data_IF_419617234454
#
_entry.id   IF_419617234454
#
_cell.length_a   1.000
_cell.length_b   1.000
_cell.length_c   1.000
_cell.angle_alpha   90.00
_cell.angle_beta   90.00
_cell.angle_gamma   90.00
#
_symmetry.space_group_name_H-M   'P 1'
#
loop_
_entity.id
_entity.type
_entity.pdbx_description
1 polymer ?
#
# COMPACT_ATOMS: atom_id res chain seq x y z
N UNK A 1 74.21 -19.08 -10.50
CA UNK A 1 73.70 -18.89 -10.04
C UNK A 1 72.26 -17.62 -10.06
N UNK A 2 72.64 -16.40 -10.22
CA UNK A 2 71.88 -15.06 -10.24
C UNK A 2 70.95 -14.96 -11.72
N UNK A 3 70.56 -15.88 -12.65
CA UNK A 3 70.09 -16.24 -13.34
C UNK A 3 68.79 -16.55 -13.02
N UNK A 4 68.78 -17.86 -12.00
CA UNK A 4 67.79 -19.02 -11.56
C UNK A 4 67.04 -17.91 -10.82
N UNK A 5 67.54 -16.90 -9.75
CA UNK A 5 67.24 -16.19 -8.87
C UNK A 5 65.52 -14.98 -9.37
N UNK A 6 66.33 -14.72 -10.73
CA UNK A 6 65.48 -13.42 -11.79
C UNK A 6 64.26 -14.12 -12.34
N UNK A 7 64.26 -15.22 -13.22
CA UNK A 7 63.08 -16.01 -13.03
C UNK A 7 62.36 -17.12 -12.29
N UNK A 8 62.70 -17.20 -11.34
CA UNK A 8 61.64 -17.28 -9.67
C UNK A 8 61.01 -16.02 -9.14
N UNK A 9 61.65 -15.22 -9.53
CA UNK A 9 61.36 -13.76 -8.70
C UNK A 9 60.30 -13.61 -9.65
N UNK A 10 60.30 -13.65 -11.29
CA UNK A 10 59.32 -13.10 -12.13
C UNK A 10 57.90 -14.12 -12.29
N UNK A 11 57.85 -15.75 -12.09
CA UNK A 11 57.18 -16.59 -12.10
C UNK A 11 56.48 -16.01 -10.97
N UNK A 12 56.92 -15.94 -9.68
CA UNK A 12 55.86 -15.73 -8.23
C UNK A 12 55.07 -14.35 -8.74
N UNK A 13 55.86 -13.26 -9.35
CA UNK A 13 55.02 -11.79 -9.57
C UNK A 13 53.54 -12.57 -10.76
N UNK A 14 54.06 -13.20 -11.72
CA UNK A 14 52.89 -13.67 -12.44
C UNK A 14 51.82 -14.64 -11.72
N UNK A 15 52.19 -14.97 -10.64
CA UNK A 15 51.53 -16.04 -10.26
C UNK A 15 50.28 -15.17 -9.30
N UNK A 16 51.36 -14.49 -8.30
CA UNK A 16 50.76 -13.44 -7.48
C UNK A 16 49.87 -12.48 -8.41
N UNK A 17 49.85 -11.90 -9.54
CA UNK A 17 48.76 -11.28 -10.43
C UNK A 17 47.84 -11.91 -10.64
N UNK A 18 47.76 -12.98 -11.21
CA UNK A 18 46.95 -14.08 -11.79
C UNK A 18 45.85 -14.18 -10.96
N UNK A 19 46.53 -14.87 -9.36
CA UNK A 19 45.70 -14.87 -7.96
C UNK A 19 44.54 -13.88 -7.76
N UNK A 20 45.42 -12.79 -7.81
CA UNK A 20 44.67 -11.37 -7.70
C UNK A 20 43.44 -10.96 -8.78
N UNK A 21 43.79 -11.08 -9.73
CA UNK A 21 42.92 -11.27 -10.99
C UNK A 21 41.71 -12.13 -10.76
N UNK A 22 41.77 -13.64 -10.55
CA UNK A 22 40.79 -14.42 -10.08
C UNK A 22 39.96 -14.10 -8.57
N UNK A 23 40.53 -13.27 -7.91
CA UNK A 23 39.44 -13.35 -7.16
C UNK A 23 38.88 -11.54 -6.97
N UNK A 24 39.11 -10.89 -7.82
CA UNK A 24 38.47 -10.10 -8.45
C UNK A 24 37.62 -9.92 -9.23
N UNK A 25 37.19 -11.54 -10.15
CA UNK A 25 35.88 -11.73 -11.17
C UNK A 25 35.31 -12.89 -10.27
N UNK A 26 34.96 -12.61 -8.83
CA UNK A 26 33.77 -13.45 -7.81
C UNK A 26 32.82 -12.23 -7.33
N UNK A 27 33.14 -11.24 -7.56
CA UNK A 27 32.09 -10.36 -7.42
C UNK A 27 31.31 -9.90 -8.58
N UNK A 28 30.63 -11.34 -9.14
CA UNK A 28 29.25 -11.06 -9.49
C UNK A 28 28.47 -11.60 -9.08
N UNK A 29 27.89 -10.32 -8.31
CA UNK A 29 26.56 -10.10 -7.40
C UNK A 29 25.47 -11.43 -8.15
N UNK A 30 25.20 -12.65 -7.35
CA UNK A 30 24.42 -13.12 -8.04
C UNK A 30 22.43 -12.44 -8.27
N UNK A 31 22.56 -12.20 -9.09
CA UNK A 31 21.59 -11.69 -10.08
C UNK A 31 20.30 -12.81 -9.07
N UNK A 32 19.84 -12.42 -8.33
CA UNK A 32 18.78 -13.82 -7.59
C UNK A 32 17.57 -13.06 -8.41
N UNK A 33 17.66 -13.85 -9.36
CA UNK A 33 16.27 -14.40 -10.54
C UNK A 33 15.64 -15.32 -10.21
N UNK A 34 14.93 -14.52 -8.95
CA UNK A 34 13.88 -14.69 -7.92
C UNK A 34 12.70 -13.59 -7.85
N UNK A 35 11.36 -14.16 -7.60
CA UNK A 35 10.08 -13.66 -7.19
C UNK A 35 9.69 -13.47 -6.08
N UNK A 36 9.22 -12.64 -5.45
CA UNK A 36 8.36 -12.65 -4.27
C UNK A 36 6.75 -11.95 -4.69
N UNK A 37 6.00 -12.69 -3.98
CA UNK A 37 4.23 -12.17 -3.92
C UNK A 37 4.13 -11.43 -3.01
N UNK A 38 3.27 -10.27 -3.36
CA UNK A 38 3.61 -9.24 -2.46
C UNK A 38 1.54 -9.28 -2.44
N UNK A 39 0.32 -9.70 -0.85
CA UNK A 39 -0.62 -10.07 -0.90
C UNK A 39 -0.81 -7.89 -0.21
N UNK A 40 -1.60 -7.20 -1.77
CA UNK A 40 -1.92 -6.27 -0.99
C UNK A 40 -3.72 -5.44 -1.57
N UNK A 41 -3.99 -4.29 -1.56
CA UNK A 41 -5.43 -4.05 -1.79
C UNK A 41 -5.06 -3.74 -3.38
N UNK A 42 -6.69 -3.91 -4.06
CA UNK A 42 -7.10 -3.60 -5.12
C UNK A 42 -6.98 -2.12 -5.59
N UNK A 43 -7.41 -1.26 -4.49
CA UNK A 43 -7.16 0.12 -4.70
C UNK A 43 -5.50 0.59 -4.74
N UNK A 44 -4.79 -0.21 -3.86
CA UNK A 44 -3.44 0.69 -3.91
C UNK A 44 -2.23 0.16 -5.72
N UNK A 45 -3.26 -1.27 -6.14
CA UNK A 45 -3.07 -1.41 -7.17
C UNK A 45 -3.54 -0.86 -8.69
N UNK A 46 -4.79 -0.72 -8.30
CA UNK A 46 -5.33 0.29 -9.10
C UNK A 46 -4.75 1.97 -9.15
N UNK A 47 -4.27 2.32 -8.06
CA UNK A 47 -3.62 3.53 -8.32
C UNK A 47 -2.60 3.50 -9.30
N UNK A 48 -1.96 2.50 -9.50
CA UNK A 48 -0.75 2.75 -10.85
C UNK A 48 0.36 2.92 -10.02
N UNK A 49 0.52 3.05 -8.46
CA UNK A 49 1.50 3.24 -7.95
C UNK A 49 2.79 1.92 -7.97
N UNK A 50 2.06 0.96 -7.78
CA UNK A 50 3.03 -0.40 -7.83
C UNK A 50 3.65 0.06 -9.42
N UNK A 51 2.88 -0.03 -10.68
CA UNK A 51 3.62 -0.02 -11.89
C UNK A 51 4.63 1.19 -11.95
N UNK A 52 4.33 2.14 -10.90
CA UNK A 52 5.77 2.92 -10.86
C UNK A 52 7.22 2.71 -10.44
N UNK A 53 6.69 2.44 -9.03
CA UNK A 53 8.11 1.49 -8.18
C UNK A 53 8.28 0.44 -8.52
N UNK A 54 7.56 -0.56 -8.53
CA UNK A 54 8.47 -2.17 -9.02
C UNK A 54 9.12 -2.37 -9.89
N UNK A 55 8.99 -1.72 -10.94
CA UNK A 55 10.45 -2.03 -12.03
C UNK A 55 11.40 -0.92 -11.62
N UNK A 56 11.50 0.27 -10.85
CA UNK A 56 12.72 0.26 -10.30
C UNK A 56 13.38 -0.18 -9.08
N UNK A 57 12.74 -0.88 -8.31
CA UNK A 57 12.84 -2.41 -7.15
C UNK A 57 14.17 -3.78 -8.21
N UNK A 58 13.44 -3.53 -9.07
CA UNK A 58 13.27 -4.81 -9.65
C UNK A 58 15.00 -4.68 -10.54
N UNK A 59 15.00 -3.09 -11.57
CA UNK A 59 16.14 -2.67 -11.99
C UNK A 59 17.38 -3.00 -11.03
N UNK A 60 17.33 -2.43 -9.75
CA UNK A 60 18.49 -2.52 -8.45
C UNK A 60 18.70 -3.15 -7.93
N UNK A 61 17.60 -4.60 -8.05
CA UNK A 61 18.01 -6.05 -7.26
C UNK A 61 17.44 -7.34 -8.05
N UNK A 62 17.03 -6.86 -9.41
CA UNK A 62 17.22 -8.29 -9.89
C UNK A 62 15.68 -9.25 -9.77
N UNK A 63 14.97 -9.25 -8.48
CA UNK A 63 13.95 -9.12 -8.29
C UNK A 63 12.57 -8.95 -8.49
N UNK A 64 12.00 -9.99 -8.78
CA UNK A 64 10.70 -9.53 -9.84
C UNK A 64 9.48 -9.21 -8.40
N UNK A 65 8.79 -8.95 -8.46
CA UNK A 65 7.40 -8.73 -7.60
C UNK A 65 5.96 -9.38 -8.40
N UNK A 66 5.48 -10.26 -7.48
CA UNK A 66 4.19 -10.44 -8.13
C UNK A 66 2.71 -9.87 -7.22
N UNK A 67 2.03 -8.99 -7.46
CA UNK A 67 1.00 -8.42 -6.13
C UNK A 67 -0.16 -8.67 -6.59
N UNK A 68 -0.92 -9.71 -5.70
CA UNK A 68 -2.16 -10.10 -5.60
C UNK A 68 -2.82 -8.85 -4.88
N UNK A 69 -3.60 -8.51 -5.86
CA UNK A 69 -4.55 -7.29 -5.20
C UNK A 69 -5.85 -7.63 -5.39
N UNK A 70 -6.21 -7.78 -3.99
CA UNK A 70 -7.65 -7.97 -3.49
C UNK A 70 -8.55 -6.90 -2.12
N UNK A 71 -9.41 -7.07 -1.78
CA UNK A 71 -9.73 -6.46 -0.65
C UNK A 71 -8.95 -6.85 0.69
N UNK A 72 -8.73 -6.03 1.68
CA UNK A 72 -7.58 -5.83 2.66
C UNK A 72 -8.23 -7.15 3.78
N UNK A 73 -9.45 -7.31 4.12
CA UNK A 73 -9.67 -8.43 5.03
C UNK A 73 -8.83 -9.96 4.48
N UNK A 74 -9.33 -9.75 2.96
CA UNK A 74 -9.05 -10.99 1.88
C UNK A 74 -7.22 -10.99 1.95
N UNK A 75 -6.57 -10.15 1.62
CA UNK A 75 -5.05 -10.08 1.47
C UNK A 75 -4.44 -10.69 2.56
N UNK A 76 -5.25 -10.20 4.36
CA UNK A 76 -4.82 -10.44 5.49
C UNK A 76 -4.65 -11.91 5.56
N UNK A 77 -6.04 -12.74 5.13
CA UNK A 77 -6.27 -14.15 4.99
C UNK A 77 -5.09 -14.77 4.13
N UNK A 78 -4.88 -14.65 3.15
CA UNK A 78 -3.85 -15.32 2.35
C UNK A 78 -2.59 -14.77 2.61
N UNK A 79 -2.42 -14.31 3.22
CA UNK A 79 -0.72 -13.69 3.77
C UNK A 79 -0.97 -14.86 5.20
N UNK A 80 -1.93 -14.87 5.89
CA UNK A 80 -2.27 -15.55 6.81
C UNK A 80 -1.85 -16.89 6.79
N UNK A 81 -2.85 -17.34 5.53
CA UNK A 81 -2.09 -18.92 5.17
C UNK A 81 -0.86 -19.23 4.29
N UNK A 82 0.00 -18.38 4.20
CA UNK A 82 1.22 -18.21 3.50
C UNK A 82 1.04 -18.13 1.55
N UNK A 83 0.38 -18.11 1.34
CA UNK A 83 0.29 -17.85 0.12
C UNK A 83 0.83 -16.49 -0.26
N UNK A 84 1.44 -15.56 0.45
CA UNK A 84 2.46 -14.46 0.01
C UNK A 84 3.12 -14.45 0.82
N UNK A 85 4.93 -14.14 0.56
CA UNK A 85 5.79 -13.43 1.38
C UNK A 85 5.75 -12.11 1.96
N UNK A 86 5.20 -11.59 2.04
CA UNK A 86 4.69 -9.62 2.53
C UNK A 86 2.89 -9.55 2.13
N UNK A 87 2.85 -8.70 3.20
CA UNK A 87 1.38 -7.84 3.21
C UNK A 87 1.59 -6.56 3.66
N UNK A 88 1.08 -5.60 2.34
CA UNK A 88 1.32 -4.37 2.25
C UNK A 88 -0.05 -3.92 1.50
N UNK A 89 -0.79 -3.72 3.03
CA UNK A 89 -2.33 -2.91 2.79
C UNK A 89 -1.97 -1.60 3.73
N UNK A 90 -3.46 -1.10 4.13
CA UNK A 90 -3.68 0.10 4.60
C UNK A 90 -4.86 -0.02 6.02
N UNK A 91 -4.37 -1.26 6.89
CA UNK A 91 -5.38 -0.56 8.01
C UNK A 91 -4.69 -1.17 8.96
N UNK A 92 -3.85 0.26 10.07
CA UNK A 92 -2.70 -0.37 10.56
C UNK A 92 -3.88 -1.32 12.41
N UNK A 93 -4.94 -1.07 12.44
CA UNK A 93 -5.36 -2.01 13.38
C UNK A 93 -5.27 -3.17 12.77
N UNK A 94 -5.94 -3.88 12.05
CA UNK A 94 -5.46 -5.21 11.37
C UNK A 94 -4.08 -5.77 11.13
N UNK A 95 -3.13 -4.94 10.81
CA UNK A 95 -1.39 -5.26 9.87
C UNK A 95 -1.04 -5.52 11.81
N UNK A 96 -1.45 -4.61 12.61
CA UNK A 96 -0.79 -5.09 13.99
C UNK A 96 -1.39 -5.93 14.99
N UNK A 97 -2.80 -6.52 14.45
CA UNK A 97 -3.28 -7.79 15.21
C UNK A 97 -2.43 -8.94 14.36
N UNK A 98 -2.06 -8.59 12.90
CA UNK A 98 -1.66 -10.26 12.06
C UNK A 98 -0.24 -9.71 12.77
N UNK A 99 0.62 -9.23 12.86
CA UNK A 99 1.73 -9.25 13.87
C UNK A 99 1.66 -9.77 15.30
N UNK A 100 0.59 -9.49 16.31
CA UNK A 100 0.52 -9.82 17.43
C UNK A 100 -0.34 -11.33 17.78
N UNK A 101 -0.92 -11.78 16.54
CA UNK A 101 -1.07 -13.09 16.48
C UNK A 101 -0.38 -14.28 15.87
N UNK A 102 1.09 -13.04 15.38
CA UNK A 102 2.51 -14.35 14.97
C UNK A 102 2.38 -14.75 13.54
N UNK A 103 1.70 -14.01 12.85
CA UNK A 103 1.57 -14.35 11.08
C UNK A 103 2.58 -13.27 10.45
N UNK A 104 2.73 -12.41 11.65
CA UNK A 104 3.30 -11.32 10.34
C UNK A 104 4.94 -11.30 11.69
N UNK A 105 6.09 -10.47 11.19
CA UNK A 105 7.21 -10.67 11.69
C UNK A 105 7.13 -9.29 12.28
N UNK A 106 7.17 -8.04 11.81
CA UNK A 106 7.20 -6.60 12.20
C UNK A 106 6.49 -5.98 11.06
N UNK A 107 5.72 -5.03 11.69
CA UNK A 107 5.53 -4.14 10.61
C UNK A 107 5.96 -2.83 10.57
N UNK A 108 6.16 -1.96 9.15
CA UNK A 108 6.49 -0.98 8.83
C UNK A 108 5.93 0.00 8.76
N UNK A 109 5.95 1.60 8.58
CA UNK A 109 4.98 2.48 8.52
C UNK A 109 5.97 2.44 7.25
N UNK A 110 5.35 2.81 5.97
CA UNK A 110 5.54 3.16 4.26
C UNK A 110 5.33 4.56 3.58
N UNK A 111 4.25 4.86 3.78
CA UNK A 111 3.57 5.81 3.35
C UNK A 111 1.83 6.50 3.36
N UNK A 112 1.59 7.48 3.14
CA UNK A 112 0.18 7.69 3.86
C UNK A 112 -0.66 8.41 2.63
N UNK A 113 -1.84 8.33 2.30
CA UNK A 113 -2.54 9.50 1.62
C UNK A 113 -3.63 9.89 2.95
N UNK A 114 -4.89 10.67 2.00
CA UNK A 114 -6.48 10.19 2.84
C UNK A 114 -7.64 9.76 2.14
N UNK A 115 -8.42 9.91 3.05
CA UNK A 115 -9.53 9.51 2.71
C UNK A 115 -10.28 10.67 2.30
N UNK A 116 -11.50 10.80 1.46
CA UNK A 116 -12.71 12.23 1.67
C UNK A 116 -13.92 11.63 0.96
N UNK A 117 -14.48 12.62 1.62
CA UNK A 117 -16.23 12.44 1.62
C UNK A 117 -16.12 12.90 -0.10
N UNK A 118 -17.21 12.27 -0.87
CA UNK A 118 -17.39 12.81 -2.49
C UNK A 118 -18.90 12.17 -2.33
N UNK A 119 -19.66 13.55 -3.00
CA UNK A 119 -21.09 13.35 -3.54
C UNK A 119 -21.68 14.21 -3.83
N UNK A 120 -22.62 14.47 -4.53
CA UNK A 120 -23.53 14.94 -5.63
C UNK A 120 -23.06 16.73 -5.45
N UNK A 121 -22.57 17.85 -6.48
CA UNK A 121 -22.15 18.98 -6.36
C UNK A 121 -23.13 19.65 -5.88
N UNK A 122 -24.91 19.25 -6.24
CA UNK A 122 -25.79 20.27 -5.29
C UNK A 122 -25.86 20.36 -3.54
N UNK A 123 -25.11 19.45 -3.33
CA UNK A 123 -24.49 18.94 -1.62
C UNK A 123 -26.10 18.96 -0.66
N UNK A 124 -27.16 18.19 -1.17
CA UNK A 124 -28.28 18.19 -0.49
C UNK A 124 -28.44 18.43 1.43
N UNK A 125 -27.00 17.16 1.57
CA UNK A 125 -26.92 17.20 2.72
C UNK A 125 -25.86 18.55 3.97
N UNK A 126 -25.64 19.29 2.81
CA UNK A 126 -24.50 20.74 3.35
C UNK A 126 -22.75 19.93 4.22
N UNK A 127 -22.64 19.28 3.37
CA UNK A 127 -21.45 18.33 4.18
C UNK A 127 -20.32 19.12 3.89
N UNK A 128 -20.15 19.24 2.92
CA UNK A 128 -18.90 20.79 2.45
C UNK A 128 -18.43 22.06 3.55
N UNK A 129 -19.99 22.02 4.29
CA UNK A 129 -19.78 23.32 5.39
C UNK A 129 -20.10 22.71 6.68
N UNK A 130 -19.62 20.99 6.67
CA UNK A 130 -18.93 20.47 7.90
C UNK A 130 -17.59 21.21 8.42
N UNK A 131 -17.35 20.77 9.84
CA UNK A 131 -16.04 21.56 10.51
C UNK A 131 -14.99 20.17 10.94
N UNK A 132 -16.15 18.56 10.53
CA UNK A 132 -15.02 17.95 10.68
C UNK A 132 -15.80 16.02 10.14
N UNK A 133 -15.04 15.52 9.88
CA UNK A 133 -15.48 14.17 9.15
C UNK A 133 -16.92 13.47 9.91
N UNK A 134 -16.98 13.53 11.08
CA UNK A 134 -17.99 12.99 12.03
C UNK A 134 -19.30 14.11 11.54
N UNK A 135 -19.06 15.12 11.74
CA UNK A 135 -19.72 15.97 11.73
C UNK A 135 -20.53 15.98 10.17
N UNK A 136 -19.70 15.49 8.78
CA UNK A 136 -19.94 15.17 7.57
C UNK A 136 -21.32 14.15 7.78
N UNK A 137 -20.59 12.96 8.20
CA UNK A 137 -21.82 11.88 8.29
C UNK A 137 -22.55 12.05 9.20
N UNK A 138 -23.10 12.83 10.18
CA UNK A 138 -24.20 13.89 10.82
C UNK A 138 -25.18 14.05 9.83
N UNK A 139 -24.46 15.14 9.27
CA UNK A 139 -25.43 15.29 8.14
C UNK A 139 -25.96 14.97 7.13
N UNK A 140 -25.46 14.10 6.87
CA UNK A 140 -25.97 12.88 5.57
C UNK A 140 -26.78 11.83 6.47
N UNK A 141 -26.66 11.75 7.49
CA UNK A 141 -27.85 10.68 8.38
C UNK A 141 -28.81 11.40 8.83
N UNK A 142 -28.83 12.96 9.10
CA UNK A 142 -29.95 13.88 9.46
C UNK A 142 -30.82 13.73 8.44
N UNK A 143 -30.10 14.02 7.24
CA UNK A 143 -31.07 14.52 5.72
C UNK A 143 -31.58 13.45 5.24
N UNK A 144 -30.68 12.17 5.60
CA UNK A 144 -31.33 10.80 5.11
C UNK A 144 -30.98 10.87 3.40
N UNK A 145 -30.17 11.64 2.97
CA UNK A 145 -29.12 12.00 1.72
C UNK A 145 -28.52 10.22 1.49
N UNK A 146 -28.60 10.35 0.10
CA UNK A 146 -28.07 8.06 0.12
C UNK A 146 -26.51 8.23 0.10
N UNK A 147 -26.37 7.40 1.30
CA UNK A 147 -24.48 6.77 1.23
C UNK A 147 -24.60 5.87 0.63
N UNK A 148 -23.74 5.86 0.15
CA UNK A 148 -23.20 4.44 -0.71
C UNK A 148 -21.71 3.87 0.04
N UNK A 149 -21.83 2.91 0.81
CA UNK A 149 -20.91 2.22 2.23
C UNK A 149 -20.32 1.00 0.68
N UNK A 150 -19.31 0.61 0.48
CA UNK A 150 -18.50 -0.57 -0.21
C UNK A 150 -18.71 -1.67 0.41
N UNK A 151 -19.57 -1.77 1.64
CA UNK A 151 -20.31 -3.32 2.11
C UNK A 151 -19.62 -4.84 1.97
N UNK A 152 -17.76 -4.05 1.94
CA UNK A 152 -16.69 -5.77 2.06
C UNK A 152 -16.04 -5.61 3.14
N UNK A 153 -15.05 -6.51 3.00
CA UNK A 153 -13.92 -6.58 4.17
C UNK A 153 -12.83 -5.23 3.80
N UNK A 154 -12.85 -4.54 3.25
CA UNK A 154 -11.66 -3.41 2.79
C UNK A 154 -11.55 -2.37 3.76
N UNK A 155 -10.05 -2.10 3.86
CA UNK A 155 -9.89 -0.75 4.54
C UNK A 155 -10.61 0.40 4.80
N UNK A 156 -11.35 1.03 3.92
CA UNK A 156 -12.11 2.14 3.21
C UNK A 156 -13.76 1.93 4.40
N UNK A 157 -14.14 0.60 3.98
CA UNK A 157 -15.17 0.25 4.15
C UNK A 157 -15.20 0.05 5.82
N UNK A 158 -14.43 -0.48 6.48
CA UNK A 158 -13.66 -0.38 8.29
C UNK A 158 -13.85 0.94 8.33
N UNK A 159 -13.23 1.65 7.37
CA UNK A 159 -12.65 3.11 8.30
C UNK A 159 -14.24 4.11 8.27
N UNK A 160 -14.98 3.78 7.09
CA UNK A 160 -16.37 4.40 6.91
C UNK A 160 -17.67 3.60 8.50
N UNK A 161 -16.85 2.33 8.77
CA UNK A 161 -18.02 2.62 9.83
C UNK A 161 -17.30 2.62 11.05
N UNK A 162 -15.96 3.03 11.25
CA UNK A 162 -15.82 3.49 12.34
C UNK A 162 -16.10 5.11 12.54
N UNK A 163 -16.61 6.10 11.62
CA UNK A 163 -17.16 7.29 11.79
C UNK A 163 -18.69 6.95 11.42
N UNK A 164 -19.34 5.83 11.33
CA UNK A 164 -20.70 5.83 11.25
C UNK A 164 -21.50 5.45 12.80
N UNK A 165 -19.82 4.31 13.21
CA UNK A 165 -20.29 4.19 15.01
C UNK A 165 -19.97 5.37 15.53
N UNK A 166 -19.49 6.57 15.46
CA UNK A 166 -18.86 7.43 16.31
C UNK A 166 -20.50 8.55 16.70
N UNK A 167 -21.46 8.07 15.34
CA UNK A 167 -22.88 9.28 15.83
C UNK A 167 -23.73 7.80 15.45
N UNK A 168 -24.78 8.35 17.13
CA UNK A 168 -26.26 7.83 17.03
C UNK A 168 -27.12 7.27 16.09
N UNK A 169 -26.41 6.46 15.09
CA UNK A 169 -27.32 5.76 13.98
C UNK A 169 -27.30 4.84 13.43
N UNK A 170 -28.70 4.29 13.67
CA UNK A 170 -28.73 2.40 13.61
C UNK A 170 -28.81 2.22 11.99
N UNK A 171 -27.38 1.63 11.94
CA UNK A 171 -27.23 1.38 10.07
C UNK A 171 -27.89 0.12 9.41
N UNK A 172 -28.49 -0.76 10.93
CA UNK A 172 -29.47 -1.94 10.04
C UNK A 172 -30.27 -1.56 9.93
N UNK A 173 -31.18 -0.54 10.58
CA UNK A 173 -32.54 0.16 10.30
C UNK A 173 -32.51 0.49 9.36
N UNK A 174 -31.05 1.43 8.90
CA UNK A 174 -31.49 2.52 7.64
C UNK A 174 -30.79 1.29 6.18
N UNK A 175 -30.30 0.05 5.96
CA UNK A 175 -30.03 -0.93 5.64
C UNK A 175 -31.13 -0.76 4.46
N UNK A 176 -30.68 -0.49 2.89
CA UNK A 176 -31.56 -0.33 2.14
C UNK A 176 -32.29 0.72 1.70
N UNK A 177 -32.05 1.85 2.67
CA UNK A 177 -33.34 2.89 2.71
C UNK A 177 -32.40 4.04 1.90
N UNK A 178 -31.33 4.50 2.92
CA UNK A 178 -30.98 6.12 2.49
C UNK A 178 -29.59 5.16 2.73
N UNK A 179 -29.38 4.19 3.02
CA UNK A 179 -27.35 3.75 3.78
C UNK A 179 -27.50 2.46 2.67
N UNK A 180 -26.77 2.23 1.25
CA UNK A 180 -26.44 1.04 1.04
C UNK A 180 -25.36 0.77 0.95
N UNK A 181 -24.92 -0.53 0.60
CA UNK A 181 -24.02 -1.28 0.67
C UNK A 181 -23.42 -1.82 -1.02
N UNK A 182 -23.00 -1.27 -1.63
CA UNK A 182 -22.14 -2.09 -3.02
C UNK A 182 -21.98 -3.03 -2.97
N UNK A 183 -21.49 -3.92 -2.09
CA UNK A 183 -20.76 -5.27 -1.98
C UNK A 183 -19.55 -5.35 -2.80
N UNK A 184 -18.71 -4.07 -2.99
CA UNK A 184 -17.91 -4.28 -4.21
C UNK A 184 -16.56 -3.50 -3.98
N UNK A 185 -15.64 -3.31 -4.71
CA UNK A 185 -14.24 -2.21 -4.90
C UNK A 185 -14.73 -1.11 -5.24
N UNK A 186 -13.72 0.10 -4.82
CA UNK A 186 -13.80 1.26 -4.75
C UNK A 186 -14.33 2.14 -5.42
N UNK A 187 -13.88 1.53 -7.26
CA UNK A 187 -14.76 1.69 -8.22
C UNK A 187 -15.70 1.41 -8.47
N UNK A 188 -16.58 0.04 -9.09
CA UNK A 188 -17.37 -0.02 -8.67
C UNK A 188 -18.46 0.84 -7.81
N UNK A 189 -18.46 0.96 -6.31
CA UNK A 189 -19.04 1.70 -5.80
C UNK A 189 -19.08 3.43 -5.90
N UNK A 190 -17.84 3.89 -6.48
CA UNK A 190 -17.73 5.14 -6.82
C UNK A 190 -18.93 4.88 -7.98
N UNK A 191 -18.80 4.21 -9.33
CA UNK A 191 -19.95 4.57 -10.20
C UNK A 191 -21.73 4.26 -9.80
N UNK A 192 -21.82 3.49 -9.22
CA UNK A 192 -23.01 3.63 -8.04
C UNK A 192 -23.37 4.69 -7.35
N UNK A 193 -22.80 5.04 -6.62
CA UNK A 193 -22.26 6.72 -6.10
C UNK A 193 -22.88 7.78 -6.88
N UNK A 194 -22.18 7.84 -8.44
CA UNK A 194 -22.42 8.84 -9.42
C UNK A 194 -23.77 8.35 -10.13
N UNK A 195 -24.44 7.16 -10.39
CA UNK A 195 -25.46 7.09 -11.25
C UNK A 195 -26.82 7.26 -9.75
N UNK A 196 -26.43 7.51 -8.71
CA UNK A 196 -27.87 7.87 -7.90
C UNK A 196 -27.41 8.76 -6.91
N UNK A 197 -26.67 9.70 -7.39
CA UNK A 197 -26.45 11.20 -6.74
C UNK A 197 -26.27 10.81 -5.57
N UNK A 198 -25.31 9.74 -5.10
CA UNK A 198 -25.46 9.65 -3.28
C UNK A 198 -23.80 10.19 -2.62
N UNK A 199 -23.49 9.85 -1.55
CA UNK A 199 -22.21 10.49 -1.12
C UNK A 199 -21.75 9.02 -0.62
N UNK A 200 -20.31 9.13 -0.52
CA UNK A 200 -19.73 8.08 -0.17
C UNK A 200 -17.63 8.32 0.61
N UNK A 201 -17.63 7.51 1.06
CA UNK A 201 -15.75 7.75 1.56
C UNK A 201 -15.15 6.72 0.36
N UNK A 202 -13.79 7.43 -0.30
CA UNK A 202 -13.13 7.54 -0.99
C UNK A 202 -12.06 6.85 -0.51
N UNK A 203 -10.91 6.38 -1.01
CA UNK A 203 -9.09 7.26 -0.77
C UNK A 203 -9.50 7.77 -2.30
N UNK A 204 -8.27 9.01 -1.74
CA UNK A 204 -8.01 9.95 -2.52
C UNK A 204 -7.03 9.19 -3.81
N UNK A 205 -6.13 8.73 -3.76
CA UNK A 205 -5.64 7.90 -5.43
C UNK A 205 -6.54 7.20 -5.90
N UNK A 206 -7.67 6.10 -5.40
CA UNK A 206 -8.60 5.77 -6.38
C UNK A 206 -9.36 7.35 -6.89
N UNK A 207 -10.38 8.10 -5.98
CA UNK A 207 -11.09 9.44 -7.04
C UNK A 207 -10.14 9.97 -7.91
N UNK A 208 -8.55 10.09 -7.75
CA UNK A 208 -7.67 10.63 -8.38
C UNK A 208 -7.39 9.87 -9.87
N UNK A 209 -7.35 8.49 -9.60
CA UNK A 209 -7.43 7.50 -11.10
C UNK A 209 -8.84 7.45 -11.54
N UNK A 210 -9.76 7.48 -10.86
CA UNK A 210 -11.66 7.38 -11.50
C UNK A 210 -11.76 8.48 -12.62
N UNK A 211 -12.69 7.94 -13.52
CA UNK A 211 -13.25 8.57 -14.64
C UNK A 211 -14.41 9.41 -14.97
N UNK A 212 -15.24 8.43 -14.54
CA UNK A 212 -16.82 8.64 -14.17
C UNK A 212 -17.29 9.02 -13.19
N UNK A 213 -16.74 10.57 -13.33
CA UNK A 213 -17.23 11.27 -11.78
C UNK A 213 -18.50 11.31 -11.88
N UNK A 214 -19.46 11.93 -13.39
CA UNK A 214 -20.14 12.05 -13.40
C UNK A 214 -20.56 14.38 -12.35
N UNK A 215 -21.59 13.77 -11.87
CA UNK A 215 -21.81 15.28 -10.88
C UNK A 215 -21.05 15.09 -9.31
N UNK A 216 -20.42 14.11 -9.25
CA UNK A 216 -19.77 14.11 -8.07
C UNK A 216 -18.35 14.84 -7.67
N UNK A 217 -18.12 15.42 -6.85
CA UNK A 217 -17.41 16.09 -6.30
C UNK A 217 -16.49 15.85 -5.11
N UNK A 218 -15.16 16.24 -4.43
CA UNK A 218 -15.03 16.49 -3.18
C UNK A 218 -15.64 17.56 -2.31
N UNK A 219 -16.71 16.87 -1.21
CA UNK A 219 -16.90 18.02 -0.58
C UNK A 219 -16.48 17.91 0.61
N UNK A 220 -16.13 16.94 1.39
CA UNK A 220 -15.39 16.86 2.79
C UNK A 220 -13.71 16.22 2.79
N UNK A 221 -13.02 17.20 3.36
CA UNK A 221 -11.46 16.65 3.09
C UNK A 221 -10.49 17.20 4.10
N UNK A 222 -9.20 16.63 4.10
CA UNK A 222 -8.34 17.49 5.41
C UNK A 222 -8.46 17.12 7.06
N UNK A 223 -9.01 16.05 7.50
CA UNK A 223 -9.38 16.22 8.84
C UNK A 223 -8.16 15.13 8.86
N UNK A 224 -7.77 14.71 10.26
CA UNK A 224 -6.57 14.29 10.23
C UNK A 224 -6.78 12.60 10.72
N UNK A 225 -8.18 12.80 11.48
CA UNK A 225 -8.91 10.98 11.34
C UNK A 225 -8.96 10.47 9.89
N UNK A 226 -8.99 11.24 9.21
CA UNK A 226 -8.91 10.86 7.51
C UNK A 226 -7.71 10.03 6.98
N UNK A 227 -7.02 10.25 7.95
CA UNK A 227 -5.90 10.07 7.08
C UNK A 227 -5.57 8.46 7.33
N UNK A 228 -4.79 7.80 6.00
CA UNK A 228 -4.91 6.45 5.72
C UNK A 228 -3.72 5.84 5.36
N UNK A 229 -3.02 5.30 6.58
CA UNK A 229 -1.45 5.09 6.81
C UNK A 229 -1.25 3.64 5.81
N UNK A 230 -0.43 3.20 5.28
CA UNK A 230 -0.02 1.72 4.69
C UNK A 230 1.17 1.51 5.26
N UNK A 231 1.48 0.13 5.93
CA UNK A 231 2.08 -0.57 6.05
C UNK A 231 2.64 -1.80 5.66
N UNK A 232 4.04 -2.48 5.28
CA UNK A 232 4.69 -3.57 4.88
C UNK A 232 4.45 -4.29 6.27
N UNK A 233 4.42 -5.82 6.36
CA UNK A 233 4.77 -6.48 6.84
C UNK A 233 5.45 -8.16 6.07
N UNK A 234 6.67 -8.45 6.63
CA UNK A 234 6.83 -9.84 6.44
C UNK A 234 5.63 -11.11 6.75
N UNK A 235 5.66 -11.83 6.15
CA UNK A 235 4.82 -13.12 6.75
C UNK A 235 5.75 -13.73 7.34
N UNK A 236 5.65 -14.38 8.53
CA UNK A 236 6.11 -14.81 9.34
C UNK A 236 6.97 -16.66 8.81
N UNK A 237 7.95 -16.62 8.81
CA UNK A 237 9.10 -17.77 8.28
C UNK A 237 8.87 -18.94 9.39
N UNK A 238 8.49 -18.53 10.63
CA UNK A 238 8.22 -19.21 11.88
C UNK A 238 7.01 -20.36 11.84
N UNK A 239 5.78 -19.57 10.90
CA UNK A 239 4.88 -20.50 10.28
C UNK A 239 5.15 -20.85 9.14
N UNK A 240 5.40 -20.15 8.03
CA UNK A 240 5.41 -20.92 6.29
C UNK A 240 6.88 -20.79 6.15
N UNK A 241 7.79 -22.27 6.43
CA UNK A 241 8.89 -22.20 5.60
C UNK A 241 9.36 -21.72 4.25
N UNK A 242 8.35 -21.24 3.34
CA UNK A 242 8.72 -21.17 2.13
C UNK A 242 8.80 -19.98 2.32
N UNK A 243 8.40 -19.08 2.88
CA UNK A 243 8.25 -17.54 2.96
C UNK A 243 10.04 -17.70 2.53
N UNK A 244 10.08 -16.59 1.31
CA UNK A 244 11.53 -16.11 0.61
C UNK A 244 11.86 -15.32 1.39
N UNK A 245 12.46 -15.36 2.56
CA UNK A 245 13.22 -14.54 3.34
C UNK A 245 13.91 -13.25 2.99
N UNK A 246 15.08 -14.04 2.31
CA UNK A 246 16.16 -13.15 1.77
C UNK A 246 15.57 -11.97 0.85
N UNK A 247 14.68 -12.76 0.37
CA UNK A 247 14.07 -11.44 -1.06
C UNK A 247 13.06 -11.06 -0.46
N UNK A 248 12.01 -11.29 0.50
CA UNK A 248 11.60 -10.44 1.02
C UNK A 248 11.56 -8.80 2.38
N UNK A 249 12.78 -9.33 2.67
CA UNK A 249 13.86 -8.66 3.28
C UNK A 249 14.36 -7.55 2.39
N UNK A 250 14.78 -7.94 1.68
CA UNK A 250 15.22 -7.05 0.45
C UNK A 250 14.45 -6.08 -0.20
N UNK A 251 13.10 -6.27 -0.53
CA UNK A 251 12.16 -5.09 -0.81
C UNK A 251 11.62 -4.68 0.54
N UNK A 252 11.44 -5.32 1.51
CA UNK A 252 10.88 -4.34 2.79
C UNK A 252 12.00 -3.40 2.60
N UNK A 253 12.93 -3.46 3.16
CA UNK A 253 14.60 -2.60 2.92
C UNK A 253 14.52 -1.78 2.12
N UNK A 254 14.38 -2.01 0.68
CA UNK A 254 13.75 -1.01 -0.48
C UNK A 254 12.91 -0.09 -0.44
N UNK A 255 12.36 -0.78 0.09
CA UNK A 255 10.28 0.25 0.23
C UNK A 255 11.05 1.35 1.42
N UNK A 256 11.42 0.39 2.80
CA UNK A 256 11.64 1.53 3.40
C UNK A 256 12.70 2.24 3.45
N UNK A 257 13.47 2.04 2.06
CA UNK A 257 15.26 3.68 2.30
C UNK A 257 14.69 4.66 1.21
N UNK A 258 16.08 5.37 1.05
CA UNK A 258 15.76 6.48 0.66
C UNK A 258 15.46 6.38 -0.77
N UNK A 259 15.65 5.16 -1.43
CA UNK A 259 15.33 5.08 -2.57
C UNK A 259 13.98 4.62 -3.28
N UNK A 260 13.61 4.34 -2.31
CA UNK A 260 11.94 3.36 -2.27
C UNK A 260 11.37 4.17 -1.96
N UNK A 261 11.07 5.08 -0.69
CA UNK A 261 10.93 6.51 -0.22
C UNK A 261 10.54 7.92 -1.24
N UNK A 262 11.71 8.14 -2.43
CA UNK A 262 11.70 8.77 -3.19
C UNK A 262 10.83 8.37 -4.23
N UNK A 263 10.77 7.59 -4.42
CA UNK A 263 10.20 6.91 -5.50
C UNK A 263 8.34 6.75 -5.12
N UNK A 264 8.55 6.77 -3.84
CA UNK A 264 6.75 6.90 -3.76
C UNK A 264 6.35 8.51 -3.64
N UNK A 265 7.25 9.02 -2.62
CA UNK A 265 7.17 10.55 -3.31
C UNK A 265 6.88 11.17 -4.77
N UNK A 266 7.73 10.70 -5.36
CA UNK A 266 7.63 11.36 -6.96
C UNK A 266 6.54 10.73 -7.84
N UNK A 267 5.82 9.79 -7.35
CA UNK A 267 4.25 9.32 -7.62
C UNK A 267 3.95 10.41 -8.26
N UNK A 268 3.07 10.22 -8.83
CA UNK A 268 1.66 11.50 -9.56
C UNK A 268 0.85 10.58 -10.27
N UNK A 269 -0.42 11.02 -9.65
CA UNK A 269 -1.82 10.79 -10.71
C UNK A 269 -1.94 11.93 -10.89
N UNK A 270 -2.15 12.09 -12.51
CA UNK A 270 -2.54 13.43 -12.91
C UNK A 270 -1.95 14.57 -12.53
N UNK A 271 -0.59 14.55 -12.47
CA UNK A 271 -0.05 15.50 -11.87
C UNK A 271 0.55 15.82 -10.39
N UNK A 272 -0.77 15.16 -9.53
CA UNK A 272 -0.55 15.31 -8.29
C UNK A 272 0.06 14.38 -7.78
N UNK A 273 0.39 14.57 -6.52
CA UNK A 273 0.87 13.87 -5.47
C UNK A 273 -0.35 13.53 -4.58
N UNK A 274 -0.50 12.21 -4.43
CA UNK A 274 -1.17 11.43 -3.75
C UNK A 274 -0.71 10.68 -2.60
N UNK A 275 0.34 10.06 -2.43
CA UNK A 275 0.97 9.14 -1.71
C UNK A 275 2.34 9.79 -1.27
N UNK A 276 2.38 9.93 0.16
CA UNK A 276 3.41 10.88 1.17
C UNK A 276 4.10 9.63 1.69
N UNK A 277 5.27 9.80 1.52
CA UNK A 277 6.45 8.24 2.20
C UNK A 277 6.49 8.86 3.68
N UNK A 278 6.28 8.21 4.58
CA UNK A 278 6.89 8.03 6.09
C UNK A 278 7.13 7.28 6.91
N UNK A 279 8.30 6.46 5.79
CA UNK A 279 8.88 5.36 7.07
C UNK A 279 9.97 5.64 8.34
N UNK A 280 9.93 5.11 8.98
CA UNK A 280 10.40 5.84 9.97
C UNK A 280 12.28 5.49 10.34
N UNK A 281 12.46 4.27 9.49
CA UNK A 281 13.74 3.59 8.89
C UNK A 281 14.15 4.61 8.27
N UNK A 282 13.89 5.41 7.37
CA UNK A 282 14.11 6.41 6.19
C UNK A 282 15.22 7.41 6.84
N UNK A 283 14.91 7.85 7.99
CA UNK A 283 16.06 9.12 8.77
C UNK A 283 16.78 8.12 9.28
N UNK A 284 17.40 6.89 9.90
CA UNK A 284 18.37 6.21 10.44
C UNK A 284 19.20 5.54 9.30
N UNK A 285 19.51 5.42 8.13
CA UNK A 285 20.33 5.04 7.21
C UNK A 285 21.51 6.83 6.77
N UNK A 286 21.96 6.80 7.50
CA UNK A 286 22.64 7.85 7.20
C UNK A 286 24.02 7.94 7.91
#
# INVERSE_FOLDING_TARGET
MKLFARDLAKFKRSLAIVIVSLFLSFTNAFATNGFIVVASTTSTVNSGLFKNILPKFTKSTGISVRVLGVGTGQAIKVAERGDADILFVHHKISEVEFVKNAFGVKRYDVMYNDFIVVGPQDDPADVQNAINVVEAYKKIAATKSIFVSRGDESGTHKKSLEFWHSIPVDLVDSSGKWYREAGSGMGATLNLTSSINGYTLADRSTWMAFQNKGSLVVLFEGDSSMRNQYGITMVNPARHKHVKVPLASTFIGWVVSNDGQAAINDFRIRGKQTFFANAEGYKTIN
#
